data_IF_228265199656
#
_entry.id   IF_228265199656
#
_cell.length_a   1.000
_cell.length_b   1.000
_cell.length_c   1.000
_cell.angle_alpha   90.00
_cell.angle_beta   90.00
_cell.angle_gamma   90.00
#
_symmetry.space_group_name_H-M   'P 1'
#
loop_
_entity.id
_entity.type
_entity.pdbx_description
1 polymer ?
#
# COMPACT_ATOMS: atom_id res chain seq x y z
N UNK A 1 10.52 -5.86 11.66
CA UNK A 1 9.21 -6.53 10.63
C UNK A 1 8.74 -7.20 11.40
N UNK A 2 7.47 -7.30 11.57
CA UNK A 2 6.58 -8.51 12.29
C UNK A 2 6.66 -9.63 11.26
N UNK A 3 7.01 -10.66 12.72
CA UNK A 3 7.25 -12.22 11.98
C UNK A 3 6.17 -13.25 12.03
N UNK A 4 5.13 -12.70 10.92
CA UNK A 4 3.76 -13.10 10.16
C UNK A 4 4.22 -14.26 9.55
N UNK A 5 3.63 -15.40 9.85
CA UNK A 5 3.57 -16.51 8.94
C UNK A 5 2.29 -16.42 8.41
N UNK A 6 1.93 -16.90 7.70
CA UNK A 6 0.94 -16.61 6.97
C UNK A 6 0.95 -18.46 6.14
N UNK A 7 -0.52 -18.77 6.63
CA UNK A 7 -1.15 -20.53 6.63
C UNK A 7 -1.08 -20.78 4.90
N UNK A 8 -2.16 -19.40 4.43
CA UNK A 8 -2.48 -19.92 3.40
C UNK A 8 -2.95 -18.34 2.34
N UNK A 9 -2.87 -18.34 1.01
CA UNK A 9 -3.10 -16.96 -0.24
C UNK A 9 -4.13 -17.02 -0.68
N UNK A 10 -4.79 -16.51 -0.61
CA UNK A 10 -6.31 -15.84 -1.29
C UNK A 10 -6.11 -14.98 -2.96
N UNK A 11 -5.46 -15.27 -3.86
CA UNK A 11 -4.75 -14.10 -5.12
C UNK A 11 -6.62 -14.01 -5.75
N UNK A 12 -7.30 -12.76 -5.88
CA UNK A 12 -8.22 -12.82 -6.86
C UNK A 12 -7.70 -11.79 -7.61
N UNK A 13 -8.17 -12.18 -9.14
CA UNK A 13 -7.71 -11.42 -10.13
C UNK A 13 -9.52 -11.62 -11.39
N UNK A 14 -9.16 -10.11 -11.98
CA UNK A 14 -9.73 -10.02 -13.27
C UNK A 14 -9.42 -10.51 -14.68
N UNK A 15 -8.43 -11.26 -14.79
CA UNK A 15 -8.03 -11.88 -15.78
C UNK A 15 -6.40 -12.58 -15.34
N UNK A 16 -6.42 -13.71 -16.31
CA UNK A 16 -5.20 -14.65 -15.76
C UNK A 16 -3.98 -14.46 -16.17
N UNK A 17 -2.93 -14.12 -16.07
CA UNK A 17 -1.73 -14.11 -16.57
C UNK A 17 -0.61 -14.80 -16.21
N UNK A 18 0.27 -15.81 -17.11
CA UNK A 18 0.92 -16.71 -16.81
C UNK A 18 2.24 -16.38 -16.16
N UNK A 19 2.89 -15.09 -15.49
CA UNK A 19 3.49 -14.73 -13.70
C UNK A 19 2.87 -14.94 -12.88
N UNK A 20 1.54 -15.31 -12.59
CA UNK A 20 0.82 -15.81 -11.38
C UNK A 20 1.13 -17.35 -11.30
N UNK A 21 2.12 -18.09 -12.27
CA UNK A 21 2.28 -19.48 -11.52
C UNK A 21 3.62 -19.96 -10.55
N UNK A 22 4.01 -18.70 -10.40
CA UNK A 22 5.04 -18.39 -9.56
C UNK A 22 4.80 -18.94 -7.95
N UNK A 23 5.35 -19.35 -6.86
CA UNK A 23 4.80 -20.01 -5.60
C UNK A 23 5.09 -18.62 -4.65
N UNK A 24 4.42 -17.77 -3.92
CA UNK A 24 5.37 -16.81 -2.95
C UNK A 24 5.85 -17.66 -1.99
N UNK A 25 7.06 -18.00 -1.48
CA UNK A 25 7.90 -18.86 -0.92
C UNK A 25 7.53 -20.01 0.10
N UNK A 26 7.04 -20.66 -0.83
CA UNK A 26 6.63 -22.37 -0.08
C UNK A 26 4.83 -21.89 0.69
N UNK A 27 4.29 -20.90 0.61
CA UNK A 27 2.90 -20.62 0.84
C UNK A 27 1.94 -20.90 -0.04
N UNK A 28 1.47 -21.80 -0.20
CA UNK A 28 0.00 -22.35 -0.79
C UNK A 28 -1.13 -21.09 -1.22
N UNK A 29 -1.08 -20.88 -2.57
CA UNK A 29 -1.70 -19.56 -3.40
C UNK A 29 -2.62 -20.57 -3.42
N UNK A 30 -4.04 -19.91 -3.60
CA UNK A 30 -5.38 -20.21 -4.38
C UNK A 30 -5.20 -18.75 -5.05
N UNK A 31 -6.20 -19.39 -6.39
CA UNK A 31 -6.19 -18.77 -6.94
C UNK A 31 -7.91 -18.74 -7.83
N UNK A 32 -8.44 -17.13 -7.72
CA UNK A 32 -9.89 -17.18 -7.37
C UNK A 32 -10.18 -16.07 -8.07
N UNK A 33 -10.90 -16.23 -10.02
CA UNK A 33 -11.53 -15.26 -10.33
C UNK A 33 -12.68 -14.56 -10.07
N UNK A 34 -12.41 -13.42 -10.45
CA UNK A 34 -13.61 -12.02 -9.52
C UNK A 34 -13.34 -11.31 -8.78
N UNK A 35 -13.80 -10.97 -7.79
CA UNK A 35 -13.24 -10.08 -7.03
C UNK A 35 -13.72 -11.00 -5.59
N UNK A 36 -12.79 -10.63 -4.05
CA UNK A 36 -13.56 -11.55 -2.91
C UNK A 36 -15.09 -11.20 -2.49
N UNK A 37 -15.64 -12.43 -2.75
CA UNK A 37 -17.21 -12.39 -2.15
C UNK A 37 -17.02 -12.56 -0.64
N UNK A 38 -17.20 -11.97 0.19
CA UNK A 38 -17.77 -12.17 1.57
C UNK A 38 -18.80 -13.31 1.86
N UNK A 39 -18.53 -14.40 2.07
CA UNK A 39 -19.37 -15.51 2.04
C UNK A 39 -20.17 -15.21 2.89
N UNK A 40 -21.56 -15.50 2.74
CA UNK A 40 -23.09 -15.60 2.86
C UNK A 40 -23.90 -13.82 2.36
N UNK A 41 -23.71 -12.93 2.20
CA UNK A 41 -24.49 -12.23 1.00
C UNK A 41 -24.76 -11.77 -0.24
N UNK A 42 -25.40 -11.90 -1.10
CA UNK A 42 -26.12 -11.15 -2.21
C UNK A 42 -25.04 -10.70 -3.18
N UNK A 43 -25.20 -11.15 -4.44
CA UNK A 43 -25.26 -10.53 -5.82
C UNK A 43 -24.77 -9.14 -6.15
N UNK A 44 -23.85 -8.95 -7.06
CA UNK A 44 -23.47 -7.91 -7.93
C UNK A 44 -22.53 -6.83 -7.00
N UNK A 45 -21.51 -7.68 -7.32
CA UNK A 45 -20.39 -6.88 -7.06
C UNK A 45 -20.07 -5.41 -6.97
N UNK A 46 -19.87 -4.79 -6.04
CA UNK A 46 -19.87 -2.77 -6.12
C UNK A 46 -18.49 -2.79 -5.11
N UNK A 47 -18.08 -1.44 -5.08
CA UNK A 47 -17.15 -0.89 -4.85
C UNK A 47 -17.12 -0.92 -3.55
N UNK A 48 -18.16 -1.19 -2.82
CA UNK A 48 -19.08 -1.33 -1.61
C UNK A 48 -18.00 -2.53 -0.57
N UNK A 49 -17.78 -3.98 -1.48
CA UNK A 49 -17.35 -4.98 -0.90
C UNK A 49 -15.92 -5.15 -0.52
N UNK A 50 -14.96 -4.35 -1.55
CA UNK A 50 -13.54 -4.07 -1.24
C UNK A 50 -13.45 -3.42 -0.15
N UNK A 51 -14.40 -2.34 -0.26
CA UNK A 51 -14.62 -1.28 1.49
C UNK A 51 -14.62 -2.05 2.35
N UNK A 52 -15.61 -3.15 2.60
CA UNK A 52 -16.23 -3.48 3.41
C UNK A 52 -14.88 -4.70 4.21
N UNK A 53 -14.25 -5.21 3.01
CA UNK A 53 -12.67 -6.30 3.62
C UNK A 53 -11.82 -4.95 4.36
N UNK A 54 -11.87 -3.57 3.29
CA UNK A 54 -10.74 -3.13 4.08
C UNK A 54 -10.89 -2.19 5.87
N UNK A 55 -12.40 -2.30 5.89
CA UNK A 55 -13.05 -1.62 7.16
C UNK A 55 -13.26 -2.38 8.54
N UNK A 56 -14.20 -3.61 7.92
CA UNK A 56 -14.36 -4.06 8.85
C UNK A 56 -14.04 -6.07 8.96
N UNK A 57 -13.76 -6.37 7.70
CA UNK A 57 -12.92 -7.65 7.46
C UNK A 57 -11.21 -7.46 7.85
N UNK A 58 -10.71 -7.24 7.92
CA UNK A 58 -8.91 -6.49 8.08
C UNK A 58 -8.87 -6.86 9.65
N UNK A 59 -10.08 -5.58 10.12
CA UNK A 59 -9.63 -5.75 11.69
C UNK A 59 -10.25 -6.55 12.47
N UNK A 60 -11.41 -7.70 11.91
CA UNK A 60 -12.49 -8.04 12.94
C UNK A 60 -11.96 -9.80 12.37
N UNK A 61 -11.32 -10.29 11.65
CA UNK A 61 -11.19 -11.45 11.16
C UNK A 61 -9.07 -11.68 11.36
N UNK A 62 -8.67 -11.12 11.49
CA UNK A 62 -7.05 -11.27 11.31
C UNK A 62 -6.03 -11.33 10.03
N UNK A 63 -6.79 -10.34 9.12
CA UNK A 63 -6.83 -11.07 7.57
C UNK A 63 -5.99 -9.52 7.73
N UNK A 64 -4.57 -9.73 6.64
CA UNK A 64 -4.01 -8.90 6.00
C UNK A 64 -4.52 -9.16 4.34
N UNK A 65 -4.68 -7.57 3.86
CA UNK A 65 -4.99 -7.36 2.54
C UNK A 65 -4.36 -6.77 1.69
N UNK A 66 -3.85 -6.94 0.53
CA UNK A 66 -3.35 -6.21 -0.44
C UNK A 66 -3.93 -6.08 -1.47
N UNK A 67 -4.07 -5.03 -2.00
CA UNK A 67 -4.70 -3.91 -2.69
C UNK A 67 -4.11 -3.38 -3.74
N UNK A 68 -3.43 -4.20 -4.92
CA UNK A 68 -2.96 -3.31 -6.14
C UNK A 68 -3.94 -2.56 -6.99
N UNK A 69 -4.04 -1.38 -7.31
CA UNK A 69 -4.15 -0.53 -8.37
C UNK A 69 -3.33 0.55 -8.84
N UNK A 70 -3.35 0.39 -10.12
CA UNK A 70 -2.91 1.74 -10.81
C UNK A 70 -3.53 3.02 -10.66
N UNK A 71 -4.23 3.47 -10.59
CA UNK A 71 -4.90 4.70 -10.18
C UNK A 71 -5.51 4.41 -8.71
N UNK A 72 -5.09 5.50 -7.45
CA UNK A 72 -5.43 5.45 -6.13
C UNK A 72 -6.59 6.14 -6.16
N UNK A 73 -6.91 6.89 -6.50
CA UNK A 73 -8.03 7.97 -6.15
C UNK A 73 -8.86 8.13 -7.93
N UNK A 74 -9.06 6.76 -8.25
CA UNK A 74 -10.02 6.44 -9.32
C UNK A 74 -11.90 6.07 -8.67
N UNK A 75 -12.41 6.89 -9.56
CA UNK A 75 -14.12 8.02 -9.04
C UNK A 75 -14.81 6.69 -8.52
N UNK A 76 -14.63 5.92 -7.42
CA UNK A 76 -15.61 4.85 -6.97
C UNK A 76 -15.94 5.27 -5.56
N UNK A 77 -17.19 4.84 -5.61
CA UNK A 77 -18.03 5.15 -3.94
C UNK A 77 -17.34 4.50 -2.96
N UNK A 78 -16.66 4.89 -2.11
CA UNK A 78 -15.95 4.16 -1.07
C UNK A 78 -14.00 4.21 -1.13
N UNK A 79 -13.59 5.15 -1.92
CA UNK A 79 -12.27 4.75 -2.28
C UNK A 79 -11.07 5.92 -1.49
N UNK A 80 -11.82 7.07 -0.93
CA UNK A 80 -11.72 7.72 0.48
C UNK A 80 -10.93 6.68 1.74
N UNK A 81 -12.37 6.13 1.92
CA UNK A 81 -12.52 5.53 3.07
C UNK A 81 -11.18 4.43 3.17
N UNK A 82 -10.87 3.73 2.07
CA UNK A 82 -9.64 2.61 1.82
C UNK A 82 -8.51 3.22 2.11
N UNK A 83 -8.46 4.35 1.59
CA UNK A 83 -6.95 5.40 1.39
C UNK A 83 -7.28 5.52 3.04
N UNK A 84 -8.01 6.24 3.92
CA UNK A 84 -7.88 6.66 5.37
C UNK A 84 -7.38 5.38 6.09
N UNK A 85 -8.35 4.29 5.90
CA UNK A 85 -7.68 2.94 6.59
C UNK A 85 -6.75 2.31 6.28
N UNK A 86 -6.23 2.64 5.18
CA UNK A 86 -4.88 1.76 4.77
C UNK A 86 -3.49 2.47 5.83
N UNK A 87 -3.06 1.46 6.15
CA UNK A 87 -1.95 1.48 7.02
C UNK A 87 -0.66 1.18 6.68
N UNK A 88 -0.09 1.01 5.37
CA UNK A 88 0.92 0.87 4.57
C UNK A 88 0.62 1.07 2.86
N UNK A 89 1.46 2.15 2.23
CA UNK A 89 1.23 2.23 0.81
C UNK A 89 2.16 1.92 0.73
N UNK A 90 2.71 1.65 -0.76
CA UNK A 90 3.76 1.07 -1.67
C UNK A 90 3.46 1.89 -2.83
N UNK A 91 4.29 3.21 -3.17
CA UNK A 91 4.06 3.73 -4.46
C UNK A 91 5.37 3.32 -5.63
N UNK A 92 4.52 2.87 -6.96
CA UNK A 92 5.60 2.77 -7.58
C UNK A 92 6.40 3.43 -8.61
N UNK A 93 7.07 4.13 -9.35
CA UNK A 93 7.32 4.55 -10.16
C UNK A 93 6.38 4.77 -11.34
N UNK A 94 5.73 5.61 -11.57
CA UNK A 94 4.69 6.15 -12.19
C UNK A 94 5.20 7.10 -13.23
N UNK A 95 5.71 6.92 -14.45
CA UNK A 95 6.22 8.18 -15.50
C UNK A 95 5.05 9.16 -15.80
N UNK A 96 3.86 8.61 -15.95
CA UNK A 96 2.22 9.07 -16.49
C UNK A 96 1.41 9.90 -15.77
N UNK A 97 1.90 10.12 -14.16
CA UNK A 97 0.56 10.84 -13.33
C UNK A 97 1.18 11.01 -12.27
N UNK A 98 1.75 12.33 -12.14
CA UNK A 98 2.88 12.88 -11.21
C UNK A 98 1.12 13.70 -10.42
N UNK A 99 0.32 14.02 -10.98
CA UNK A 99 -0.57 15.10 -9.98
C UNK A 99 -1.76 14.03 -8.69
N UNK A 100 -1.51 12.51 -9.30
CA UNK A 100 -1.67 11.74 -8.03
C UNK A 100 -0.99 11.68 -6.79
N UNK A 101 0.57 11.62 -7.36
CA UNK A 101 1.25 11.72 -5.86
C UNK A 101 1.25 13.13 -5.68
N UNK A 102 0.76 14.31 -5.81
CA UNK A 102 0.72 15.86 -5.57
C UNK A 102 -0.79 15.49 -4.68
N UNK A 103 -1.58 14.95 -4.88
CA UNK A 103 -2.42 14.85 -4.46
C UNK A 103 -2.92 13.91 -3.43
N UNK A 104 -1.72 13.31 -3.10
CA UNK A 104 -1.45 12.14 -2.50
C UNK A 104 -0.84 12.74 -0.96
N UNK A 105 0.27 13.43 -1.07
CA UNK A 105 1.14 14.34 -0.43
C UNK A 105 0.04 15.01 0.18
N UNK A 106 -0.55 15.49 -0.25
CA UNK A 106 -1.38 16.88 0.67
C UNK A 106 -2.54 15.98 1.22
N UNK A 107 -2.68 14.85 1.17
CA UNK A 107 -3.53 13.64 1.83
C UNK A 107 -2.83 13.58 3.20
N UNK A 108 -1.46 12.73 3.03
CA UNK A 108 -0.95 12.28 3.86
C UNK A 108 0.51 13.35 4.85
N UNK A 109 0.22 14.02 4.11
CA UNK A 109 1.62 14.60 5.20
C UNK A 109 1.47 16.35 4.60
N UNK A 110 0.62 17.19 5.04
CA UNK A 110 0.17 18.36 4.62
C UNK A 110 0.79 19.47 5.09
N UNK A 111 2.18 19.63 6.09
CA UNK A 111 2.64 20.03 6.96
C UNK A 111 3.88 20.16 5.33
N UNK A 112 4.38 19.46 4.57
CA UNK A 112 4.80 19.64 3.80
C UNK A 112 4.76 18.79 2.54
N UNK A 113 3.36 18.77 2.06
CA UNK A 113 3.29 18.05 0.66
C UNK A 113 4.67 18.12 -0.10
N UNK A 114 5.56 19.25 -0.61
CA UNK A 114 6.69 18.98 -1.52
C UNK A 114 7.85 18.44 -1.04
N UNK A 115 7.85 18.24 0.30
CA UNK A 115 8.75 16.92 0.77
C UNK A 115 8.40 15.75 -0.02
N UNK A 116 7.13 15.17 0.22
CA UNK A 116 6.59 13.93 -0.22
C UNK A 116 6.95 13.34 -1.89
N UNK A 117 6.27 14.70 -2.31
CA UNK A 117 6.64 14.63 -3.99
C UNK A 117 8.35 14.65 -4.15
N UNK A 118 9.20 15.43 -3.36
CA UNK A 118 10.78 15.55 -3.74
C UNK A 118 10.90 13.75 -3.18
N UNK A 119 10.85 13.31 -2.39
CA UNK A 119 11.03 11.97 -1.93
C UNK A 119 10.67 10.73 -2.86
N UNK A 120 9.46 10.77 -3.03
CA UNK A 120 9.07 9.78 -4.42
C UNK A 120 9.51 10.01 -4.96
N UNK A 121 10.30 11.30 -5.93
CA UNK A 121 11.13 11.38 -7.12
C UNK A 121 12.33 10.53 -7.00
N UNK A 122 12.67 11.11 -5.72
CA UNK A 122 14.27 10.13 -5.99
C UNK A 122 14.42 8.66 -5.58
N UNK A 123 13.23 8.42 -4.67
CA UNK A 123 12.84 6.84 -4.03
C UNK A 123 12.38 6.51 -5.87
N UNK A 124 12.00 6.55 -6.79
CA UNK A 124 11.85 6.48 -8.16
C UNK A 124 12.29 6.80 -8.93
N UNK A 125 14.19 7.03 -9.01
CA UNK A 125 14.71 7.40 -9.57
C UNK A 125 15.09 6.31 -10.74
N UNK A 126 15.47 5.00 -10.36
CA UNK A 126 15.48 4.26 -11.10
C UNK A 126 14.18 2.85 -11.49
N UNK A 127 14.09 2.37 -12.62
CA UNK A 127 13.14 1.76 -13.20
C UNK A 127 12.53 0.73 -11.91
N UNK A 128 11.53 0.41 -11.61
CA UNK A 128 11.12 -1.19 -10.64
C UNK A 128 11.11 -0.43 -9.14
N UNK A 129 11.36 0.91 -8.99
CA UNK A 129 11.73 1.46 -7.83
C UNK A 129 10.37 2.05 -7.18
N UNK A 130 10.45 2.24 -6.00
CA UNK A 130 9.41 2.16 -5.14
C UNK A 130 9.56 3.54 -3.98
N UNK A 131 8.65 4.22 -2.95
CA UNK A 131 8.12 4.40 -1.86
C UNK A 131 7.27 3.87 -1.60
N UNK A 132 7.82 3.58 -0.37
CA UNK A 132 6.72 2.96 1.14
C UNK A 132 6.63 4.19 1.91
N UNK A 133 5.60 4.20 2.54
CA UNK A 133 4.73 5.11 3.74
C UNK A 133 4.48 3.61 4.36
N UNK A 134 4.63 3.71 5.36
CA UNK A 134 4.00 4.10 7.06
C UNK A 134 3.48 4.44 7.95
N UNK A 135 2.26 4.40 8.01
CA UNK A 135 0.97 5.33 7.97
C UNK A 135 0.70 4.84 9.67
N UNK A 136 1.14 3.70 10.35
CA UNK A 136 0.51 3.53 11.51
C UNK A 136 1.10 4.51 12.61
N UNK A 137 -0.19 4.50 13.48
CA UNK A 137 0.49 5.35 14.42
C UNK A 137 1.61 5.06 15.72
N UNK A 138 1.85 4.25 15.34
CA UNK A 138 3.04 3.79 16.35
C UNK A 138 4.49 3.80 15.77
N UNK A 139 4.56 4.10 14.36
CA UNK A 139 5.70 4.64 13.73
C UNK A 139 6.34 5.67 13.90
N UNK A 140 7.82 5.99 14.15
CA UNK A 140 8.33 7.17 14.32
C UNK A 140 8.21 7.94 12.93
N UNK A 141 8.43 9.20 13.02
CA UNK A 141 8.51 9.84 12.15
C UNK A 141 9.13 9.66 11.10
N UNK A 142 10.44 9.63 11.32
CA UNK A 142 11.90 9.17 10.29
C UNK A 142 11.61 8.34 9.67
N UNK A 143 10.93 7.48 9.98
CA UNK A 143 10.74 5.94 9.68
C UNK A 143 9.42 6.00 8.72
N UNK A 144 8.54 6.50 9.00
CA UNK A 144 7.52 6.90 7.91
C UNK A 144 7.46 7.00 6.41
N UNK A 145 8.63 7.44 5.65
CA UNK A 145 8.79 7.73 4.44
C UNK A 145 10.09 6.69 4.31
N UNK A 146 10.43 5.59 3.23
CA UNK A 146 11.63 4.51 3.22
C UNK A 146 11.42 4.01 1.44
N UNK A 147 12.55 3.73 1.29
CA UNK A 147 12.69 2.62 -0.11
C UNK A 147 13.51 1.73 0.34
N UNK A 148 13.79 0.96 -0.59
CA UNK A 148 14.70 -0.53 -0.28
C UNK A 148 14.46 -0.87 0.93
N UNK A 149 13.29 -1.79 1.13
CA UNK A 149 12.90 -1.70 2.41
C UNK A 149 13.11 -3.62 2.67
N UNK A 150 13.59 -4.40 1.65
CA UNK A 150 13.67 -6.06 1.76
C UNK A 150 14.74 -6.13 1.97
N UNK A 151 14.84 -7.32 2.62
CA UNK A 151 16.12 -8.04 2.91
C UNK A 151 17.10 -8.20 1.97
N UNK A 152 17.08 -8.08 0.57
CA UNK A 152 18.09 -8.59 -0.44
C UNK A 152 18.38 -7.18 -0.57
N UNK A 153 17.94 -5.69 -0.54
CA UNK A 153 17.96 -4.76 -1.01
C UNK A 153 19.39 -4.42 0.30
N UNK A 154 20.85 -3.99 -0.99
CA UNK A 154 21.79 -3.73 -0.55
C UNK A 154 21.91 -2.65 0.66
N UNK A 155 20.77 -1.67 0.85
CA UNK A 155 20.54 -0.52 1.47
C UNK A 155 19.38 0.18 1.70
N UNK A 156 18.60 0.36 2.69
CA UNK A 156 17.71 1.07 3.24
C UNK A 156 17.81 2.41 3.43
N UNK A 157 17.09 3.24 2.55
CA UNK A 157 16.79 4.66 2.69
C UNK A 157 15.56 5.41 3.32
N UNK A 158 16.06 5.76 4.32
CA UNK A 158 14.67 7.22 5.36
C UNK A 158 14.56 8.21 4.48
N UNK A 159 13.51 8.63 4.45
CA UNK A 159 13.09 10.47 4.22
C UNK A 159 12.51 11.07 4.96
N UNK A 160 13.45 11.86 5.76
CA UNK A 160 12.79 13.46 6.29
C UNK A 160 12.69 14.26 5.94
N UNK A 161 11.53 14.92 6.19
CA UNK A 161 11.26 16.85 5.83
C UNK A 161 12.44 17.56 6.81
N UNK A 162 13.23 18.52 5.83
CA UNK A 162 14.04 19.25 6.78
C UNK A 162 13.48 20.73 7.68
N UNK A 163 12.05 20.44 7.24
CA UNK A 163 11.16 21.46 8.35
C UNK A 163 10.56 20.55 9.71
N UNK A 164 10.84 19.28 9.76
CA UNK A 164 10.50 18.19 11.23
C UNK A 164 11.79 19.02 11.93
N UNK A 165 11.85 19.82 12.83
CA UNK A 165 12.72 19.39 13.82
C UNK A 165 12.70 18.20 14.70
N UNK A 166 13.84 17.25 14.20
CA UNK A 166 14.04 16.62 15.01
C UNK A 166 13.97 16.88 16.32
N UNK A 167 13.16 16.55 17.04
CA UNK A 167 13.51 16.57 19.01
C UNK A 167 14.41 15.70 19.26
N UNK A 168 15.64 16.02 19.09
CA UNK A 168 16.91 15.01 20.04
C UNK A 168 15.88 14.35 21.59
N UNK A 169 16.28 12.95 21.55
CA UNK A 169 16.01 12.64 22.66
C UNK A 169 17.00 13.36 24.00
N UNK A 170 16.35 14.20 24.53
CA UNK A 170 16.59 14.23 26.08
C UNK A 170 17.39 13.09 27.17
#
# INVERSE_FOLDING_TARGET
MCNARFDRILFYYGKWQDGYRTSAGGVPIEFREGLPQPDDLMRESSNADVLDLFTKGSHHKNLSVIFLTQNIFHQGKGQRDISLNTKYIVLFKNPRDRAQIRHLAQQVFPEDPKFLVEAFTDATRLPHSYLFLDLTQSTRDELRFRSCIFPDDDKNYAYVSKKTKISTPV
#
